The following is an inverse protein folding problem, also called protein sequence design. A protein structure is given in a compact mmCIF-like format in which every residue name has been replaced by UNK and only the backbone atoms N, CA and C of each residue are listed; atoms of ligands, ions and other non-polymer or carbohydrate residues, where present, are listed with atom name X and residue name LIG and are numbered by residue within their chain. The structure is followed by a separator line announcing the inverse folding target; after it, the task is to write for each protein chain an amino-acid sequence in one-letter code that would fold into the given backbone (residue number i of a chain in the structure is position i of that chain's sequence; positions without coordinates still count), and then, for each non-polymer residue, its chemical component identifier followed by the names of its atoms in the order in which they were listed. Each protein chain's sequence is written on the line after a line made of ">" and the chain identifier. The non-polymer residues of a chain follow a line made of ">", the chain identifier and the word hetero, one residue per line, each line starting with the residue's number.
data_IF_498052176052
#
_entry.id   IF_498052176052
#
_cell.length_a   1.000
_cell.length_b   1.000
_cell.length_c   1.000
_cell.angle_alpha   90.00
_cell.angle_beta   90.00
_cell.angle_gamma   90.00
#
_symmetry.space_group_name_H-M   'P 1'
#
loop_
_entity.id
_entity.type
_entity.pdbx_description
1 polymer ?
#
# COMPACT_ATOMS: atom_id res chain seq x y z
N UNK A 1 4.49 -7.78 -5.99
CA UNK A 1 3.26 -8.12 -4.97
C UNK A 1 3.68 -7.28 -4.00
N UNK A 2 2.70 -6.41 -3.68
CA UNK A 2 2.38 -5.25 -2.72
C UNK A 2 1.00 -5.38 -1.41
N UNK A 3 0.51 -5.82 -0.53
CA UNK A 3 -0.21 -5.55 0.15
C UNK A 3 -0.51 -4.51 1.47
N UNK A 4 -1.12 -3.94 1.80
CA UNK A 4 -1.58 -3.12 2.76
C UNK A 4 -1.21 -1.82 2.49
N UNK A 5 -1.72 -1.73 1.32
CA UNK A 5 -1.98 -0.42 0.81
C UNK A 5 -2.88 0.63 1.67
N UNK A 6 -3.88 0.07 1.72
CA UNK A 6 -5.00 0.75 3.05
C UNK A 6 -4.54 0.04 4.47
N UNK A 7 -4.46 0.52 5.25
CA UNK A 7 -4.34 0.07 6.91
C UNK A 7 -5.25 -0.81 7.51
N UNK A 8 -6.35 -0.51 7.10
CA UNK A 8 -7.58 -1.29 8.24
C UNK A 8 -7.52 -2.81 7.52
N UNK A 9 -6.85 -3.16 6.12
CA UNK A 9 -7.12 -4.29 5.27
C UNK A 9 -6.17 -4.97 5.98
N UNK A 10 -6.10 -5.74 6.92
CA UNK A 10 -5.08 -6.52 7.97
C UNK A 10 -5.08 -8.00 7.25
N UNK A 11 -6.10 -8.52 6.31
CA UNK A 11 -5.75 -9.52 6.08
C UNK A 11 -5.04 -9.81 4.94
N UNK A 12 -4.22 -8.18 4.35
CA UNK A 12 -3.76 -8.45 3.09
C UNK A 12 -2.12 -8.28 3.61
N UNK A 13 -1.71 -8.10 4.20
CA UNK A 13 -0.39 -8.10 5.17
C UNK A 13 0.16 -9.50 5.74
N UNK A 14 -1.06 -10.18 6.44
CA UNK A 14 -1.11 -11.29 7.14
C UNK A 14 -0.86 -12.35 5.85
N UNK A 15 -1.80 -12.37 4.82
CA UNK A 15 -1.42 -12.90 3.21
C UNK A 15 -0.29 -13.15 2.45
N UNK A 16 0.52 -12.02 2.69
CA UNK A 16 1.43 -11.38 1.88
C UNK A 16 2.46 -12.07 2.46
N UNK A 17 2.68 -12.05 4.52
CA UNK A 17 3.70 -13.17 5.30
C UNK A 17 3.30 -14.92 4.89
N UNK A 18 1.80 -15.62 5.28
CA UNK A 18 2.01 -16.70 4.96
C UNK A 18 2.31 -16.61 3.02
N UNK A 19 2.13 -15.82 1.95
CA UNK A 19 2.67 -16.49 0.78
C UNK A 19 4.03 -16.66 0.72
N UNK A 20 5.30 -15.89 1.59
CA UNK A 20 6.53 -16.02 1.44
C UNK A 20 6.98 -17.19 2.21
N UNK A 21 5.82 -17.51 3.27
CA UNK A 21 6.43 -18.77 3.88
C UNK A 21 6.15 -20.27 3.45
N UNK A 22 4.98 -19.83 2.48
CA UNK A 22 4.96 -20.88 1.66
C UNK A 22 5.71 -21.08 0.46
N UNK A 23 6.12 -20.01 0.19
CA UNK A 23 7.27 -20.46 -0.88
C UNK A 23 8.42 -20.76 -0.14
N UNK A 24 9.10 -20.81 0.58
CA UNK A 24 10.17 -21.34 1.32
C UNK A 24 9.81 -22.71 2.47
N UNK A 25 8.92 -22.76 2.75
CA UNK A 25 8.67 -24.04 3.06
C UNK A 25 8.24 -25.15 1.65
N UNK A 26 8.15 -24.80 0.42
CA UNK A 26 7.67 -26.02 -0.45
C UNK A 26 8.52 -25.95 -1.87
N UNK A 27 9.56 -24.66 -1.82
CA UNK A 27 10.21 -24.94 -2.89
C UNK A 27 11.05 -26.02 -3.64
N UNK A 28 11.83 -26.55 -2.53
CA UNK A 28 12.56 -28.20 -2.63
C UNK A 28 11.40 -29.14 -3.34
N UNK A 29 9.89 -29.08 -2.47
CA UNK A 29 9.45 -30.47 -2.56
C UNK A 29 8.16 -30.35 -3.77
N UNK A 30 7.98 -29.07 -3.94
CA UNK A 30 7.05 -28.30 -5.08
C UNK A 30 7.51 -27.89 -6.10
N UNK A 31 7.36 -29.20 -7.29
CA UNK A 31 8.22 -28.50 -8.79
C UNK A 31 7.65 -27.52 -9.39
N UNK A 32 5.97 -27.10 -9.36
CA UNK A 32 5.92 -25.61 -9.61
C UNK A 32 6.76 -24.52 -9.24
N UNK A 33 6.00 -24.31 -7.56
CA UNK A 33 7.44 -23.37 -6.80
C UNK A 33 8.23 -23.51 -6.71
N UNK A 34 9.48 -24.27 -7.31
CA UNK A 34 10.48 -24.08 -7.81
C UNK A 34 11.02 -23.91 -9.46
N UNK A 35 10.14 -24.12 -10.69
CA UNK A 35 10.39 -23.59 -11.81
C UNK A 35 9.59 -22.24 -11.31
N UNK A 36 8.92 -21.41 -10.78
CA UNK A 36 8.85 -20.48 -10.65
C UNK A 36 9.59 -19.26 -10.30
N UNK A 37 10.56 -19.94 -9.23
CA UNK A 37 11.71 -19.26 -8.47
C UNK A 37 13.14 -19.48 -9.11
N UNK A 38 12.86 -20.32 -10.14
CA UNK A 38 14.19 -20.07 -10.98
C UNK A 38 13.95 -19.27 -11.95
N UNK A 39 12.50 -18.69 -12.44
CA UNK A 39 12.65 -17.90 -13.84
C UNK A 39 11.69 -16.45 -13.38
N UNK A 40 11.57 -16.44 -12.57
CA UNK A 40 10.99 -15.18 -11.54
C UNK A 40 12.06 -14.57 -10.31
N UNK A 41 12.17 -13.33 -10.53
CA UNK A 41 12.22 -12.46 -8.90
C UNK A 41 10.91 -12.53 -8.19
N UNK A 42 10.60 -12.50 -6.98
CA UNK A 42 9.64 -12.25 -6.39
C UNK A 42 9.62 -10.86 -5.66
N UNK A 43 8.99 -9.66 -5.82
CA UNK A 43 9.33 -8.65 -4.64
C UNK A 43 7.94 -8.55 -3.96
N UNK A 44 7.80 -8.85 -2.86
CA UNK A 44 7.28 -8.85 -1.78
C UNK A 44 7.11 -7.43 -1.00
N UNK A 45 6.32 -6.56 -0.71
CA UNK A 45 5.88 -5.69 0.15
C UNK A 45 4.58 -6.19 1.19
N UNK A 46 4.98 -6.70 2.49
CA UNK A 46 3.70 -7.02 3.05
C UNK A 46 2.96 -5.74 3.87
N UNK A 47 4.05 -4.86 3.76
CA UNK A 47 3.32 -3.42 4.79
C UNK A 47 3.39 -1.92 3.79
N UNK A 48 2.63 -1.56 2.47
CA UNK A 48 3.25 -0.24 1.99
C UNK A 48 2.84 0.63 2.64
N UNK A 49 1.98 0.43 3.15
CA UNK A 49 1.32 1.50 4.56
C UNK A 49 1.54 1.21 5.88
N UNK A 50 2.68 1.75 6.41
CA UNK A 50 3.57 1.75 7.36
C UNK A 50 2.89 1.78 8.44
N UNK A 51 2.82 3.35 8.25
CA UNK A 51 2.39 4.50 9.33
C UNK A 51 0.93 4.20 9.56
N UNK A 52 0.18 3.84 8.58
CA UNK A 52 -1.34 3.97 8.54
C UNK A 52 -1.60 2.38 9.18
N UNK A 53 -1.15 1.57 8.75
CA UNK A 53 -1.14 0.22 9.62
C UNK A 53 -0.66 0.17 11.05
N UNK A 54 0.54 1.10 11.48
CA UNK A 54 0.44 1.41 12.86
C UNK A 54 -0.70 2.03 13.71
N UNK A 55 -0.83 2.58 13.30
CA UNK A 55 -2.29 3.40 13.36
C UNK A 55 -3.27 3.43 13.53
N UNK A 56 -3.82 1.58 12.91
CA UNK A 56 -4.76 1.09 12.95
C UNK A 56 -5.14 0.24 14.19
N UNK A 57 -3.35 0.16 14.57
CA UNK A 57 -2.96 -0.71 15.82
C UNK A 57 -3.48 -0.30 17.33
N UNK A 58 -3.35 1.19 17.23
CA UNK A 58 -3.23 2.13 18.05
C UNK A 58 -4.46 1.79 19.19
N UNK A 59 -5.87 0.98 18.89
CA UNK A 59 -7.10 0.48 19.02
C UNK A 59 -7.13 2.07 20.46
N UNK A 60 -7.76 2.71 19.88
CA UNK A 60 -7.93 4.05 20.68
C UNK A 60 -9.66 4.65 20.45
N UNK A 61 -9.70 3.89 18.68
CA UNK A 61 -11.40 4.04 18.71
C UNK A 61 -11.53 2.99 17.14
N UNK A 62 -12.82 2.89 17.27
CA UNK A 62 -12.90 2.62 15.71
C UNK A 62 -12.93 3.32 14.66
N UNK A 63 -12.65 4.52 14.57
CA UNK A 63 -12.23 5.44 13.27
C UNK A 63 -10.78 4.91 13.14
N UNK A 64 -9.57 4.79 14.59
CA UNK A 64 -8.26 4.22 14.25
C UNK A 64 -8.30 2.82 13.59
N UNK A 65 -8.77 1.58 14.34
CA UNK A 65 -9.02 0.62 13.73
C UNK A 65 -9.54 0.48 12.08
N UNK A 66 -10.55 1.53 11.91
CA UNK A 66 -10.73 1.62 9.85
C UNK A 66 -10.07 2.27 9.20
N UNK A 67 -9.36 2.99 9.70
CA UNK A 67 -7.94 3.92 9.33
C UNK A 67 -7.13 3.32 8.08
N UNK A 68 -7.68 3.56 6.61
CA UNK A 68 -7.38 3.56 5.41
C UNK A 68 -5.87 4.47 4.94
N UNK A 69 -6.30 5.34 4.68
CA UNK A 69 -5.30 6.26 4.49
C UNK A 69 -3.78 6.58 4.94
N UNK A 70 -2.86 7.10 4.08
CA UNK A 70 -1.68 7.49 4.85
C UNK A 70 -1.29 8.36 5.98
N UNK A 71 -0.39 8.61 6.55
CA UNK A 71 -0.15 9.42 7.79
C UNK A 71 0.21 10.96 7.64
N UNK A 72 0.27 11.29 6.63
CA UNK A 72 1.19 12.45 5.78
C UNK A 72 0.21 13.59 6.86
N UNK A 73 0.81 14.37 7.00
CA UNK A 73 0.23 15.58 7.67
C UNK A 73 -0.94 16.50 6.23
N UNK A 74 -1.51 17.28 6.90
CA UNK A 74 -2.44 17.91 6.10
C UNK A 74 -2.26 18.86 5.59
N UNK A 75 -2.75 18.85 3.98
CA UNK A 75 -2.41 20.10 3.19
C UNK A 75 -2.51 21.64 4.30
N UNK A 76 -2.25 22.59 3.58
CA UNK A 76 -2.22 24.09 4.07
C UNK A 76 -4.00 24.12 3.51
N UNK A 77 -4.67 24.82 4.82
CA UNK A 77 -6.28 24.65 4.69
C UNK A 77 -6.85 23.63 5.65
N UNK A 78 -6.46 22.50 5.80
CA UNK A 78 -6.88 21.84 6.14
C UNK A 78 -6.84 21.30 7.62
N UNK A 79 -7.44 19.96 7.92
CA UNK A 79 -6.91 19.37 9.74
C UNK A 79 -6.90 17.86 9.31
N UNK A 80 -7.51 17.22 8.35
CA UNK A 80 -7.53 16.08 7.89
C UNK A 80 -6.13 15.17 7.52
N UNK A 81 -5.62 14.22 8.10
CA UNK A 81 -4.44 13.84 7.70
C UNK A 81 -4.59 12.61 6.85
N UNK A 82 -3.74 12.54 6.24
CA UNK A 82 -3.48 11.19 5.06
C UNK A 82 -3.99 11.44 3.71
N UNK A 83 -3.41 10.76 2.70
CA UNK A 83 -3.80 10.46 1.15
C UNK A 83 -4.40 9.02 1.51
N UNK A 84 -5.86 8.97 0.28
CA UNK A 84 -5.67 7.53 -0.20
C UNK A 84 -4.77 7.10 -1.26
N UNK A 85 -3.89 5.91 -1.20
CA UNK A 85 -2.64 5.79 -1.42
C UNK A 85 -3.08 4.99 -2.60
N UNK A 86 -3.86 4.34 -2.76
CA UNK A 86 -4.78 3.79 -4.75
C UNK A 86 -4.86 5.12 -5.10
N UNK A 87 -5.71 5.90 -4.79
CA UNK A 87 -5.87 7.41 -5.41
C UNK A 87 -5.12 8.14 -5.75
N UNK A 88 -3.36 7.72 -5.30
CA UNK A 88 -2.44 8.99 -5.48
C UNK A 88 -1.20 8.22 -6.58
N UNK A 89 -1.71 7.24 -7.52
CA UNK A 89 -0.59 6.80 -8.48
C UNK A 89 -1.23 7.81 -9.60
N UNK A 90 -0.22 7.91 -10.73
CA UNK A 90 -0.26 8.81 -11.77
C UNK A 90 -0.94 7.70 -13.01
N UNK A 91 -2.11 7.94 -12.86
CA UNK A 91 -2.68 7.01 -14.01
C UNK A 91 -4.25 7.77 -13.81
N UNK A 92 -4.19 8.80 -14.84
CA UNK A 92 -5.43 9.25 -14.55
C UNK A 92 -6.35 10.32 -13.37
N UNK A 93 -4.86 10.06 -12.54
CA UNK A 93 -5.16 11.47 -11.70
C UNK A 93 -6.05 12.10 -11.17
N UNK A 94 -6.96 12.05 -10.31
CA UNK A 94 -8.17 13.56 -10.04
C UNK A 94 -9.10 13.44 -10.61
N UNK A 95 -9.34 12.32 -11.92
CA UNK A 95 -10.55 12.14 -12.19
C UNK A 95 -11.65 11.57 -11.93
N UNK A 96 -11.99 10.07 -12.01
CA UNK A 96 -12.85 9.61 -11.47
C UNK A 96 -13.28 8.93 -10.20
N UNK A 97 -14.03 8.74 -9.39
CA UNK A 97 -13.79 8.26 -7.97
C UNK A 97 -12.69 8.67 -7.10
N UNK A 98 -12.68 9.65 -7.15
CA UNK A 98 -11.65 10.66 -5.95
C UNK A 98 -12.06 11.83 -5.25
N UNK A 99 -11.80 12.02 -4.35
CA UNK A 99 -12.07 13.34 -3.37
C UNK A 99 -10.88 13.90 -3.78
N UNK A 100 -11.24 15.43 -3.98
CA UNK A 100 -10.36 16.80 -3.54
C UNK A 100 -10.30 17.58 -2.09
N UNK A 101 -11.07 17.05 -1.57
CA UNK A 101 -11.69 17.20 0.04
C UNK A 101 -10.86 16.23 0.82
N UNK A 102 -9.77 16.94 1.53
CA UNK A 102 -8.78 16.45 2.34
C UNK A 102 -9.05 15.11 3.81
N UNK A 103 -10.34 15.91 4.16
CA UNK A 103 -11.01 14.69 4.76
C UNK A 103 -11.61 13.54 4.40
N UNK A 104 -11.79 13.22 3.16
CA UNK A 104 -12.88 11.86 2.66
C UNK A 104 -11.46 11.14 2.65
N UNK A 105 -11.91 9.74 2.75
CA UNK A 105 -11.29 8.78 2.44
C UNK A 105 -10.81 8.39 1.62
N UNK A 106 -11.44 8.81 -0.09
CA UNK A 106 -10.64 8.59 -1.35
C UNK A 106 -10.01 10.08 -1.55
N UNK A 107 -9.45 10.76 -0.70
CA UNK A 107 -8.86 11.69 -0.81
C UNK A 107 -7.34 11.58 -1.68
N UNK A 108 -7.26 12.90 -2.96
CA UNK A 108 -6.75 11.93 -4.26
C UNK A 108 -5.51 12.44 -3.73
N UNK A 109 -4.64 13.23 -2.91
CA UNK A 109 -3.12 13.95 -2.55
C UNK A 109 -3.54 15.06 -2.81
N UNK A 110 -2.60 16.16 -2.69
CA UNK A 110 -2.05 17.17 -3.40
C UNK A 110 -1.70 17.53 -4.99
N UNK A 111 -1.06 16.41 -5.89
CA UNK A 111 -0.89 16.00 -6.92
C UNK A 111 -0.37 14.41 -7.03
N UNK A 112 -0.47 13.98 -8.23
CA UNK A 112 0.01 12.31 -8.66
C UNK A 112 1.05 12.08 -8.17
N UNK A 113 1.38 11.19 -7.46
CA UNK A 113 2.32 10.74 -6.71
C UNK A 113 2.90 11.65 -5.44
N UNK A 114 2.14 12.37 -5.05
CA UNK A 114 2.39 13.23 -3.37
C UNK A 114 2.94 12.48 -2.44
N UNK A 115 2.35 11.27 -2.19
CA UNK A 115 2.95 10.32 -1.01
C UNK A 115 3.92 9.56 -1.38
N UNK A 116 5.41 9.84 -0.33
CA UNK A 116 6.05 9.24 -0.49
C UNK A 116 6.39 7.56 -0.29
N UNK A 117 4.98 6.66 -0.02
CA UNK A 117 4.76 5.45 -0.30
C UNK A 117 4.61 5.36 -1.97
N UNK A 118 3.69 6.08 -2.16
CA UNK A 118 3.50 5.83 -3.65
C UNK A 118 5.05 6.24 -4.59
N UNK A 119 5.53 6.93 -4.24
CA UNK A 119 6.78 7.23 -4.76
C UNK A 119 8.13 6.62 -5.06
N UNK A 120 8.33 5.49 -3.61
CA UNK A 120 8.87 4.76 -3.81
C UNK A 120 8.34 3.54 -4.45
N UNK A 121 7.12 3.10 -4.53
CA UNK A 121 6.41 2.00 -5.80
C UNK A 121 6.83 2.11 -7.07
N UNK A 122 6.57 3.89 -7.48
CA UNK A 122 6.86 4.34 -8.66
C UNK A 122 8.00 4.28 -9.23
N UNK A 123 9.09 4.71 -8.38
CA UNK A 123 10.41 4.84 -8.50
C UNK A 123 10.80 2.62 -8.68
N UNK A 124 10.78 2.37 -7.80
CA UNK A 124 11.20 1.04 -7.69
C UNK A 124 10.59 0.20 -8.70
N UNK A 125 9.20 0.16 -9.48
CA UNK A 125 9.18 0.47 -10.66
C UNK A 125 9.16 0.53 -11.75
N UNK A 126 9.91 1.89 -12.38
CA UNK A 126 10.43 2.71 -12.86
C UNK A 126 11.90 2.19 -13.37
N UNK A 127 12.72 1.94 -12.62
CA UNK A 127 13.76 1.19 -12.54
C UNK A 127 13.97 0.39 -12.77
N UNK A 128 13.21 -0.59 -13.28
CA UNK A 128 13.01 -2.10 -13.84
C UNK A 128 12.33 -2.37 -15.09
N UNK A 129 12.26 -1.10 -15.65
CA UNK A 129 11.91 -1.27 -17.38
C UNK A 129 13.27 -1.59 -17.85
N UNK A 130 13.37 -2.74 -18.55
CA UNK A 130 14.63 -3.18 -19.23
C UNK A 130 14.08 -2.45 -20.66
#
# INVERSE_FOLDING_TARGET
>A
MDCGIHASEWIAPAFSQWFVKEILQTYKTDMQINQLLQNLDFYVTPVLNIDGYVYSWLNKSLQTRLWRKSRSPPPEGCSCYGVDLNRNFNVNWGMIGVSFDCCHDNYCGTGAVSQMESQAVTEFVGSRNR
#
